data_IF_193252582780
#
_entry.id   IF_193252582780
#
_cell.length_a   1.000
_cell.length_b   1.000
_cell.length_c   1.000
_cell.angle_alpha   90.00
_cell.angle_beta   90.00
_cell.angle_gamma   90.00
#
_symmetry.space_group_name_H-M   'P 1'
#
loop_
_entity.id
_entity.type
_entity.pdbx_description
1 polymer ?
#
# COMPACT_ATOMS: atom_id res chain seq x y z
N UNK A 1 -16.58 -7.38 22.09
CA UNK A 1 -15.61 -7.68 20.83
C UNK A 1 -16.94 -7.59 19.51
N UNK A 2 -16.75 -6.69 18.89
CA UNK A 2 -17.55 -6.97 17.75
C UNK A 2 -16.58 -6.67 16.52
N UNK A 3 -16.82 -8.30 16.08
CA UNK A 3 -15.57 -8.62 15.03
C UNK A 3 -16.74 -8.25 13.58
N UNK A 4 -16.24 -7.28 13.07
CA UNK A 4 -16.33 -7.02 12.26
C UNK A 4 -15.56 -7.64 10.67
N UNK A 5 -15.59 -9.08 10.01
CA UNK A 5 -15.12 -9.39 9.06
C UNK A 5 -15.66 -9.05 7.82
N UNK A 6 -14.40 -7.96 7.54
CA UNK A 6 -14.87 -7.65 6.03
C UNK A 6 -14.12 -8.67 4.94
N UNK A 7 -14.74 -9.47 4.79
CA UNK A 7 -14.02 -10.68 3.37
C UNK A 7 -14.23 -9.74 2.27
N UNK A 8 -13.22 -9.43 2.13
CA UNK A 8 -12.49 -8.74 0.32
C UNK A 8 -12.22 -10.15 -0.47
N UNK A 9 -12.55 -10.28 -1.71
CA UNK A 9 -12.32 -11.32 -2.21
C UNK A 9 -11.12 -11.35 -2.45
N UNK A 10 -10.47 -13.00 -2.71
CA UNK A 10 -9.27 -12.59 -2.90
C UNK A 10 -8.52 -12.34 -4.33
N UNK A 11 -7.28 -11.64 -4.59
CA UNK A 11 -7.38 -10.39 -5.28
C UNK A 11 -7.02 -11.50 -6.63
N UNK A 12 -8.03 -11.21 -8.11
CA UNK A 12 -7.63 -11.53 -9.18
C UNK A 12 -5.99 -11.54 -9.48
N UNK A 13 -5.80 -12.93 -10.33
CA UNK A 13 -4.49 -13.09 -10.82
C UNK A 13 -3.45 -11.79 -10.97
N UNK A 14 -2.77 -11.71 -10.44
CA UNK A 14 -1.59 -10.40 -10.39
C UNK A 14 -1.15 -10.01 -11.63
N UNK A 15 -1.53 -8.99 -11.61
CA UNK A 15 -1.71 -8.09 -13.18
C UNK A 15 0.28 -8.38 -13.02
N UNK A 16 0.60 -8.85 -14.91
CA UNK A 16 1.87 -8.60 -15.18
C UNK A 16 2.55 -7.40 -15.18
N UNK A 17 1.37 -6.01 -15.36
CA UNK A 17 1.92 -5.34 -15.46
C UNK A 17 2.62 -4.57 -13.80
N UNK A 18 3.84 -3.26 -14.14
CA UNK A 18 4.66 -3.28 -12.96
C UNK A 18 3.84 -2.26 -11.77
N UNK A 19 3.66 -2.61 -11.17
CA UNK A 19 2.60 -2.11 -9.55
C UNK A 19 3.76 -0.23 -9.02
N UNK A 20 3.44 0.37 -9.02
CA UNK A 20 3.99 2.05 -9.22
C UNK A 20 4.29 2.18 -7.35
N UNK A 21 3.57 1.57 -6.85
CA UNK A 21 3.03 1.26 -5.09
C UNK A 21 4.55 0.46 -4.23
N UNK A 22 5.31 -0.30 -4.91
CA UNK A 22 6.01 -1.11 -4.63
C UNK A 22 7.23 -0.38 -5.17
N UNK A 23 7.74 0.70 -6.26
CA UNK A 23 9.15 1.25 -6.50
C UNK A 23 9.43 2.45 -5.76
N UNK A 24 10.45 2.35 -5.68
CA UNK A 24 11.28 3.20 -5.09
C UNK A 24 11.49 5.00 -5.95
N UNK A 25 11.53 5.67 -5.45
CA UNK A 25 11.53 7.34 -6.22
C UNK A 25 12.19 7.39 -7.55
N UNK A 26 13.44 6.24 -7.07
CA UNK A 26 14.51 6.70 -8.59
C UNK A 26 14.07 5.41 -9.56
N UNK A 27 13.51 4.28 -9.17
CA UNK A 27 12.93 3.16 -9.81
C UNK A 27 11.15 4.07 -10.91
N UNK A 28 10.41 4.55 -10.23
CA UNK A 28 9.42 5.53 -10.41
C UNK A 28 9.85 6.37 -11.55
N UNK A 29 10.90 6.74 -11.69
CA UNK A 29 11.10 7.77 -12.65
C UNK A 29 11.48 6.88 -13.85
N UNK A 30 12.65 6.40 -13.80
CA UNK A 30 12.86 5.28 -15.18
C UNK A 30 11.34 4.75 -15.46
N UNK A 31 10.64 3.87 -14.76
CA UNK A 31 9.90 3.10 -15.24
C UNK A 31 9.03 4.07 -16.24
N UNK A 32 8.73 5.35 -15.72
CA UNK A 32 7.90 6.38 -16.34
C UNK A 32 8.78 6.84 -17.63
N UNK A 33 9.89 7.19 -17.49
CA UNK A 33 10.51 7.04 -19.28
C UNK A 33 10.31 5.72 -19.90
N UNK A 34 10.24 4.78 -19.81
CA UNK A 34 10.86 3.35 -20.48
C UNK A 34 9.03 3.06 -20.78
N UNK A 35 8.32 3.54 -20.25
CA UNK A 35 6.84 3.19 -20.49
C UNK A 35 6.55 4.25 -21.53
N UNK A 36 7.12 5.13 -21.86
CA UNK A 36 6.33 6.74 -22.57
C UNK A 36 5.70 7.49 -21.82
N UNK A 37 5.41 7.32 -20.43
CA UNK A 37 4.78 8.15 -20.34
C UNK A 37 5.54 9.92 -19.49
N UNK A 38 6.25 9.27 -19.34
CA UNK A 38 7.14 11.23 -19.39
C UNK A 38 8.89 11.06 -20.10
N UNK A 39 9.06 12.09 -20.39
CA UNK A 39 10.54 12.13 -21.11
C UNK A 39 11.35 12.51 -20.10
N UNK A 40 12.88 12.07 -19.96
CA UNK A 40 13.60 12.56 -18.89
C UNK A 40 13.42 13.84 -18.37
N UNK A 41 12.95 14.92 -19.40
CA UNK A 41 13.25 15.71 -18.70
C UNK A 41 12.58 16.29 -17.81
N UNK A 42 11.23 15.47 -18.23
CA UNK A 42 9.34 15.32 -17.36
C UNK A 42 9.68 14.57 -15.71
N UNK A 43 10.70 13.61 -16.10
CA UNK A 43 10.68 12.42 -15.39
C UNK A 43 10.70 12.62 -13.97
N UNK A 44 11.60 13.51 -12.81
CA UNK A 44 11.59 13.94 -11.67
C UNK A 44 10.10 14.58 -11.38
N UNK A 45 9.39 15.69 -12.55
CA UNK A 45 8.32 16.48 -12.00
C UNK A 45 7.32 15.62 -11.92
N UNK A 46 6.90 14.82 -12.88
CA UNK A 46 5.96 13.22 -12.86
C UNK A 46 6.40 12.08 -11.73
N UNK A 47 7.23 12.38 -11.75
CA UNK A 47 7.73 11.40 -10.58
C UNK A 47 6.50 11.64 -9.36
N UNK A 48 6.97 13.32 -8.72
CA UNK A 48 6.94 13.69 -7.49
C UNK A 48 5.26 13.87 -7.81
N UNK A 49 4.59 14.15 -8.49
CA UNK A 49 3.36 14.08 -8.85
C UNK A 49 2.50 12.87 -8.65
N UNK A 50 3.50 12.10 -8.93
CA UNK A 50 2.84 10.91 -9.05
C UNK A 50 2.77 10.03 -7.31
N UNK A 51 3.89 10.06 -6.74
CA UNK A 51 4.31 9.62 -5.49
C UNK A 51 3.84 10.84 -4.77
N UNK A 52 3.57 11.55 -4.79
CA UNK A 52 2.43 12.37 -3.89
C UNK A 52 1.24 12.13 -3.87
N UNK A 53 0.23 11.97 -4.79
CA UNK A 53 -0.19 11.17 -5.22
C UNK A 53 -0.64 9.91 -4.63
N UNK A 54 0.23 8.53 -4.42
CA UNK A 54 0.18 7.34 -4.03
C UNK A 54 0.70 7.29 -2.32
N UNK A 55 1.75 8.06 -1.97
CA UNK A 55 2.07 8.15 -0.34
C UNK A 55 1.23 9.22 0.11
N UNK A 56 1.27 9.78 -0.25
CA UNK A 56 0.31 11.13 0.27
C UNK A 56 -1.37 11.24 0.60
N UNK A 57 -1.57 11.00 -0.22
CA UNK A 57 -3.03 10.91 -0.76
C UNK A 57 -3.66 9.59 -0.34
N UNK A 58 -2.88 8.68 -0.86
CA UNK A 58 -3.62 7.08 -0.81
C UNK A 58 -4.54 6.87 -1.92
N UNK A 59 -4.18 7.42 -3.40
CA UNK A 59 -4.55 7.12 -4.30
C UNK A 59 -5.03 5.83 -4.41
N UNK A 60 -5.90 4.93 -5.11
CA UNK A 60 -5.99 3.66 -5.80
C UNK A 60 -5.97 3.84 -7.03
N UNK A 61 -6.71 4.96 -7.65
CA UNK A 61 -6.42 4.40 -9.28
C UNK A 61 -6.13 5.98 -9.81
N UNK A 62 -5.28 5.75 -11.01
CA UNK A 62 -4.75 6.98 -11.84
C UNK A 62 -6.30 8.05 -11.80
N UNK A 63 -7.13 7.51 -12.17
CA UNK A 63 -8.56 8.78 -12.65
C UNK A 63 -8.69 9.44 -11.49
N UNK A 64 -8.56 9.61 -9.68
CA UNK A 64 -8.21 10.31 -8.97
C UNK A 64 -7.06 11.36 -9.12
N UNK A 65 -6.14 11.67 -9.76
CA UNK A 65 -4.73 12.16 -10.11
C UNK A 65 -4.99 13.34 -10.62
N UNK A 66 -6.03 13.73 -10.27
CA UNK A 66 -6.65 15.47 -11.27
C UNK A 66 -5.78 16.64 -11.81
N UNK A 67 -4.21 16.46 -11.08
CA UNK A 67 -3.32 17.56 -11.52
C UNK A 67 -2.27 16.96 -12.26
N UNK A 68 -2.87 15.82 -13.16
CA UNK A 68 -1.97 14.93 -14.33
C UNK A 68 -3.32 15.05 -15.74
N UNK A 69 -2.52 15.33 -16.74
CA UNK A 69 -3.45 15.57 -17.83
C UNK A 69 -4.30 13.99 -18.07
N UNK A 70 -5.45 14.08 -18.22
CA UNK A 70 -6.14 12.78 -19.09
C UNK A 70 -5.67 11.90 -19.72
N UNK A 71 -4.47 12.75 -20.32
CA UNK A 71 -3.97 11.87 -21.58
C UNK A 71 -3.04 10.67 -20.68
N UNK A 72 -2.35 11.74 -19.97
CA UNK A 72 -1.18 10.39 -18.89
C UNK A 72 -1.62 10.01 -18.02
N UNK A 73 -2.38 10.03 -17.22
CA UNK A 73 -3.37 8.74 -16.73
C UNK A 73 -3.56 7.85 -17.64
N UNK A 74 -4.34 7.71 -18.57
CA UNK A 74 -4.50 6.79 -19.68
C UNK A 74 -3.62 6.21 -20.08
N UNK A 75 -2.62 6.73 -20.43
CA UNK A 75 -1.47 5.49 -20.01
C UNK A 75 -0.49 5.15 -19.15
N UNK A 76 -0.85 6.13 -17.90
CA UNK A 76 -0.19 5.31 -16.83
C UNK A 76 -1.10 3.78 -16.34
N UNK A 77 -2.43 4.09 -16.47
CA UNK A 77 -3.42 3.10 -16.31
C UNK A 77 -2.94 1.86 -17.47
N UNK A 78 -2.72 2.17 -18.49
CA UNK A 78 -2.17 1.13 -19.91
C UNK A 78 -1.22 0.58 -18.93
N UNK A 79 -0.30 1.02 -18.58
CA UNK A 79 1.61 0.90 -18.24
C UNK A 79 1.61 -0.28 -16.98
N UNK A 80 0.90 0.17 -15.49
CA UNK A 80 1.08 0.17 -14.46
C UNK A 80 0.02 0.16 -13.83
N UNK A 81 -0.19 -0.64 -12.68
CA UNK A 81 -1.03 -1.06 -11.48
C UNK A 81 -0.71 -0.16 -10.34
N UNK A 82 -1.88 0.47 -9.07
CA UNK A 82 -1.55 0.73 -7.81
C UNK A 82 -2.27 -0.28 -7.28
N UNK A 83 -1.60 -1.55 -6.80
CA UNK A 83 -2.39 -2.19 -6.31
C UNK A 83 -1.46 -2.32 -4.98
N UNK A 84 -2.13 -2.31 -4.08
CA UNK A 84 -1.91 -2.25 -2.73
C UNK A 84 -1.71 -4.11 -1.77
N UNK A 85 -1.67 -4.20 -0.27
CA UNK A 85 -1.35 -5.12 0.00
C UNK A 85 -3.06 -5.72 0.64
N UNK A 86 -3.44 -7.12 0.28
CA UNK A 86 -4.88 -7.41 0.71
C UNK A 86 -5.15 -7.38 2.41
N UNK A 87 -5.88 -6.72 2.89
CA UNK A 87 -6.66 -6.63 4.56
C UNK A 87 -7.23 -8.08 4.31
N UNK A 88 -6.18 -8.94 4.96
CA UNK A 88 -7.27 -9.84 5.30
C UNK A 88 -8.49 -9.99 6.18
N UNK A 89 -8.11 -9.82 7.23
CA UNK A 89 -8.93 -9.72 8.51
C UNK A 89 -8.87 -8.50 9.08
N UNK A 90 -9.57 -7.58 9.73
CA UNK A 90 -10.53 -6.08 10.69
C UNK A 90 -10.83 -6.58 11.44
N UNK A 91 -10.01 -6.12 12.50
CA UNK A 91 -10.84 -6.19 14.02
C UNK A 91 -10.64 -4.66 14.67
N UNK A 92 -11.55 -4.39 14.88
CA UNK A 92 -11.63 -3.57 16.21
C UNK A 92 -12.36 -3.86 17.74
N UNK A 93 -11.41 -3.04 19.02
CA UNK A 93 -12.28 -2.94 19.87
C UNK A 93 -13.25 -1.60 20.27
N UNK A 94 -13.36 -2.06 21.38
CA UNK A 94 -14.84 -0.54 21.91
C UNK A 94 -13.55 0.21 22.61
N UNK A 95 -12.50 0.21 22.68
CA UNK A 95 -11.91 1.53 22.89
C UNK A 95 -11.26 1.98 21.24
N UNK A 96 -11.78 1.78 20.20
CA UNK A 96 -11.25 1.96 18.89
C UNK A 96 -10.02 1.86 18.61
N UNK A 97 -9.63 1.00 19.59
CA UNK A 97 -8.08 0.03 19.18
C UNK A 97 -8.33 -0.95 17.46
N UNK A 98 -7.71 -0.41 16.21
CA UNK A 98 -7.86 -1.13 15.01
C UNK A 98 -6.91 -2.18 14.95
N UNK A 99 -7.00 -3.68 14.54
CA UNK A 99 -5.83 -4.26 13.80
C UNK A 99 -6.33 -4.99 13.01
N UNK A 100 -5.09 -4.94 11.99
CA UNK A 100 -5.38 -5.49 10.60
C UNK A 100 -4.30 -6.60 10.31
N UNK A 101 -5.11 -7.73 9.39
CA UNK A 101 -4.29 -8.50 9.12
C UNK A 101 -3.95 -8.42 7.71
N UNK A 102 -2.51 -8.15 7.26
CA UNK A 102 -2.24 -7.46 5.66
C UNK A 102 -1.25 -8.89 4.99
N UNK A 103 -1.90 -9.13 3.73
CA UNK A 103 -1.25 -10.11 3.45
C UNK A 103 -0.88 -9.41 1.95
N UNK A 104 0.98 -9.89 1.84
CA UNK A 104 1.61 -9.10 0.73
C UNK A 104 2.10 -9.61 -0.42
N UNK A 105 1.76 -11.42 0.04
CA UNK A 105 2.18 -12.65 -1.01
C UNK A 105 1.31 -13.83 -0.24
N UNK A 106 0.92 -15.12 -0.82
CA UNK A 106 0.97 -16.29 -0.28
C UNK A 106 1.73 -16.63 0.77
N UNK A 107 0.73 -16.48 1.93
CA UNK A 107 1.74 -16.79 2.95
C UNK A 107 2.55 -15.78 3.72
N UNK A 108 2.63 -14.62 3.17
CA UNK A 108 3.54 -13.43 3.81
C UNK A 108 2.48 -12.49 3.93
N UNK A 109 1.75 -12.60 5.79
CA UNK A 109 1.12 -11.73 6.54
C UNK A 109 1.52 -11.46 7.52
N UNK A 110 1.32 -10.22 7.86
CA UNK A 110 1.94 -9.09 8.71
C UNK A 110 0.86 -8.75 9.75
N UNK A 111 0.26 -8.15 10.89
CA UNK A 111 -0.44 -7.08 11.53
C UNK A 111 0.34 -5.99 11.93
N UNK A 112 -0.80 -5.05 11.27
CA UNK A 112 -0.65 -4.17 11.57
C UNK A 112 -2.15 -3.30 12.54
N UNK A 113 -1.36 -2.26 13.71
CA UNK A 113 -2.36 -2.11 14.83
C UNK A 113 -2.38 -0.42 15.10
N UNK A 114 -3.46 0.20 15.00
CA UNK A 114 -3.65 1.51 15.23
C UNK A 114 -4.35 1.38 16.55
N UNK A 115 -3.76 2.22 17.39
CA UNK A 115 -4.17 3.28 18.84
C UNK A 115 -4.54 4.26 18.97
N UNK A 116 -5.87 4.90 18.94
CA UNK A 116 -6.64 5.95 18.67
C UNK A 116 -5.58 6.67 19.73
N UNK A 117 -5.34 7.00 20.90
CA UNK A 117 -5.56 7.53 22.13
C UNK A 117 -4.06 7.65 22.70
N UNK A 118 -3.25 7.80 21.55
CA UNK A 118 -1.50 7.76 21.75
C UNK A 118 -1.29 9.01 21.08
N UNK A 119 -0.71 10.16 22.13
CA UNK A 119 -0.79 11.09 21.49
C UNK A 119 -1.98 12.29 20.85
N UNK A 120 -1.33 12.99 19.82
CA UNK A 120 -2.58 13.58 18.97
C UNK A 120 -3.27 13.02 17.82
N UNK A 121 -2.65 12.27 17.14
CA UNK A 121 -3.40 11.08 16.09
C UNK A 121 -3.12 9.99 16.46
N UNK A 122 -2.96 9.70 17.40
CA UNK A 122 -2.93 7.95 17.75
C UNK A 122 -1.64 7.13 17.46
N UNK A 123 -1.11 6.62 17.49
CA UNK A 123 0.30 5.56 17.35
C UNK A 123 -0.08 4.35 15.97
N UNK A 124 0.56 4.50 15.44
CA UNK A 124 0.50 3.10 14.11
C UNK A 124 1.60 2.47 14.63
N UNK A 125 1.52 1.06 14.88
CA UNK A 125 2.41 0.38 15.28
C UNK A 125 2.44 -0.98 13.78
N UNK A 126 3.71 -0.96 12.83
CA UNK A 126 3.41 -1.74 12.07
C UNK A 126 4.67 -3.00 11.54
N UNK A 127 4.06 -4.70 11.64
CA UNK A 127 5.22 -5.50 11.48
C UNK A 127 6.05 -5.11 10.40
N UNK A 128 7.42 -4.97 10.58
CA UNK A 128 8.66 -4.64 9.77
C UNK A 128 8.82 -6.16 8.63
N UNK A 129 8.30 -7.30 9.52
CA UNK A 129 8.70 -9.10 9.13
C UNK A 129 7.53 -9.79 9.31
N UNK A 130 7.80 -11.46 8.53
CA UNK A 130 6.81 -12.18 9.09
C UNK A 130 7.43 -12.83 10.46
N UNK A 131 6.86 -13.06 11.69
CA UNK A 131 6.89 -14.02 12.76
C UNK A 131 8.47 -12.80 13.17
N UNK A 132 8.72 -14.13 14.19
CA UNK A 132 10.28 -13.03 15.19
C UNK A 132 11.14 -14.06 15.37
N UNK A 133 12.37 -13.62 15.77
CA UNK A 133 13.47 -14.60 16.23
C UNK A 133 14.02 -14.47 17.00
N UNK A 134 12.90 -13.37 18.03
CA UNK A 134 13.52 -14.04 19.88
C UNK A 134 12.54 -14.77 19.83
N UNK A 135 11.60 -15.68 19.41
CA UNK A 135 10.38 -16.85 19.87
C UNK A 135 10.26 -16.70 21.47
N UNK A 136 10.07 -15.50 22.05
CA UNK A 136 9.14 -14.99 23.01
C UNK A 136 8.49 -16.05 23.76
N UNK A 137 8.29 -17.11 24.56
CA UNK A 137 7.25 -18.00 25.13
C UNK A 137 5.90 -17.56 25.41
N UNK A 138 5.82 -16.01 25.75
CA UNK A 138 4.53 -15.16 26.30
C UNK A 138 4.57 -14.78 24.91
N UNK A 139 4.55 -14.88 23.82
CA UNK A 139 4.47 -13.87 22.14
C UNK A 139 4.02 -14.44 21.46
N UNK A 140 2.50 -14.36 20.70
CA UNK A 140 2.25 -15.30 19.61
C UNK A 140 2.69 -14.83 18.06
N UNK A 141 3.34 -14.12 18.24
CA UNK A 141 4.61 -13.64 16.56
C UNK A 141 5.49 -14.26 16.52
N UNK A 142 6.16 -14.90 17.74
CA UNK A 142 7.23 -15.85 17.62
C UNK A 142 7.45 -17.41 17.21
N UNK A 143 5.75 -17.58 17.02
CA UNK A 143 5.73 -19.06 16.69
C UNK A 143 5.36 -19.63 15.05
#
# INVERSE_FOLDING_TARGET
VTLVLDHRPAPAAADARPNLTRLTRAQLAEALVDAGVATPAQAKMRRDQIWGWIHARGATSFEAMTNIAKETRARLDEAFVLDRPQIVERLQSADGVIKWLIRFAPGVEVETVYIPDVGRAGALCVSSQVGCTLNCTFCHTGT
#
